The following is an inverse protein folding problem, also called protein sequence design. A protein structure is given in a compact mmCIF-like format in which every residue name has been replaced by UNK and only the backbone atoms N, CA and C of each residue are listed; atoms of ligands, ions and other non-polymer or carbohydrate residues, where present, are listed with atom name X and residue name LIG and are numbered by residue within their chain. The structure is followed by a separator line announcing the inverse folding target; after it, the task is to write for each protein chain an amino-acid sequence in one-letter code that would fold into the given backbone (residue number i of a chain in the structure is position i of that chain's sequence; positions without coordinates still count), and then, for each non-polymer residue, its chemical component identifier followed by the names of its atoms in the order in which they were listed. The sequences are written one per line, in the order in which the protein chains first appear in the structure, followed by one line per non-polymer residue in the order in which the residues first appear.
data_IF_547939364223
#
_entry.id   IF_547939364223
#
_cell.length_a   1.000
_cell.length_b   1.000
_cell.length_c   1.000
_cell.angle_alpha   90.00
_cell.angle_beta   90.00
_cell.angle_gamma   90.00
#
_symmetry.space_group_name_H-M   'P 1'
#
loop_
_entity.id
_entity.type
_entity.pdbx_description
1 polymer ?
#
# COMPACT_ATOMS: atom_id res chain seq x y z
N UNK A 1 -0.95 -13.69 -25.02
CA UNK A 1 -1.29 -15.39 -23.79
C UNK A 1 -2.03 -16.03 -24.07
N UNK A 2 -3.35 -15.97 -24.36
CA UNK A 2 -4.70 -16.83 -24.56
C UNK A 2 -3.79 -17.78 -26.04
N UNK A 3 -3.81 -16.52 -26.91
CA UNK A 3 -3.07 -17.55 -28.44
C UNK A 3 -1.84 -18.60 -27.97
N UNK A 4 -0.40 -18.58 -27.34
CA UNK A 4 0.07 -19.20 -26.63
C UNK A 4 -0.11 -20.56 -26.21
N UNK A 5 -1.29 -20.10 -24.82
CA UNK A 5 -1.75 -21.41 -24.11
C UNK A 5 -2.73 -22.07 -25.07
N UNK A 6 -3.07 -21.35 -26.19
CA UNK A 6 -4.21 -22.46 -26.83
C UNK A 6 -3.06 -23.06 -28.25
N UNK A 7 -2.01 -22.89 -28.22
CA UNK A 7 -1.04 -23.23 -29.54
C UNK A 7 -0.80 -24.53 -28.63
N UNK A 8 -0.29 -24.00 -27.01
CA UNK A 8 0.82 -25.16 -26.44
C UNK A 8 -0.38 -26.72 -25.87
N UNK A 9 -1.77 -26.53 -26.01
CA UNK A 9 -2.45 -27.51 -25.67
C UNK A 9 -3.24 -27.83 -26.57
N UNK A 10 -3.27 -27.79 -27.89
CA UNK A 10 -3.70 -28.42 -28.72
C UNK A 10 -2.80 -28.86 -30.27
N UNK A 11 -1.54 -28.10 -30.22
CA UNK A 11 -0.70 -28.45 -31.25
C UNK A 11 -0.78 -27.72 -32.53
N UNK A 12 -2.05 -26.67 -32.51
CA UNK A 12 -2.45 -26.08 -33.79
C UNK A 12 -1.54 -24.96 -33.99
N UNK A 13 -1.25 -24.30 -35.23
CA UNK A 13 -0.76 -23.17 -35.32
C UNK A 13 -2.33 -22.52 -35.91
N UNK A 14 -2.26 -21.10 -34.43
CA UNK A 14 -3.62 -20.10 -34.78
C UNK A 14 -2.76 -19.37 -35.04
N UNK A 15 -3.01 -18.49 -36.15
CA UNK A 15 -2.89 -17.19 -36.58
C UNK A 15 -3.64 -15.86 -36.33
N UNK A 16 -2.80 -14.83 -36.54
CA UNK A 16 -2.87 -13.70 -35.36
C UNK A 16 -4.30 -13.07 -36.08
N UNK A 17 -4.95 -13.50 -37.18
CA UNK A 17 -6.13 -13.26 -37.96
C UNK A 17 -7.23 -13.84 -37.33
N UNK A 18 -7.24 -15.25 -36.74
CA UNK A 18 -7.81 -16.30 -36.11
C UNK A 18 -8.27 -15.63 -34.59
N UNK A 19 -7.55 -15.61 -34.00
CA UNK A 19 -7.55 -14.47 -32.90
C UNK A 19 -7.86 -13.71 -32.96
N UNK A 20 -8.11 -12.36 -33.54
CA UNK A 20 -8.72 -11.14 -34.00
C UNK A 20 -10.23 -11.46 -34.01
N UNK A 21 -10.31 -12.40 -34.98
CA UNK A 21 -11.65 -12.89 -35.34
C UNK A 21 -12.61 -13.21 -34.56
N UNK A 22 -11.87 -14.08 -33.46
CA UNK A 22 -12.51 -15.09 -32.37
C UNK A 22 -13.21 -13.89 -31.25
N UNK A 23 -11.77 -13.04 -30.94
CA UNK A 23 -12.31 -11.59 -29.45
C UNK A 23 -12.62 -10.36 -30.24
N UNK A 24 -13.06 -10.19 -31.03
CA UNK A 24 -13.55 -8.90 -31.98
C UNK A 24 -14.99 -9.09 -31.11
N UNK A 25 -15.76 -10.22 -31.92
CA UNK A 25 -17.73 -10.25 -31.50
C UNK A 25 -17.73 -9.90 -29.64
N UNK A 26 -16.49 -10.62 -28.61
CA UNK A 26 -16.92 -10.88 -27.13
C UNK A 26 -15.82 -8.89 -26.60
N UNK A 27 -15.02 -8.49 -27.75
CA UNK A 27 -15.16 -6.92 -27.32
C UNK A 27 -15.84 -5.83 -28.01
N UNK A 28 -16.74 -6.71 -29.23
CA UNK A 28 -17.73 -5.23 -29.14
C UNK A 28 -19.04 -5.64 -28.50
N UNK A 29 -19.37 -6.97 -27.47
CA UNK A 29 -20.31 -7.00 -27.05
C UNK A 29 -19.94 -6.07 -25.47
N UNK A 30 -18.37 -6.31 -25.00
CA UNK A 30 -18.41 -5.53 -24.15
C UNK A 30 -18.30 -4.01 -24.08
N UNK A 31 -17.87 -2.93 -25.55
CA UNK A 31 -18.01 -2.11 -25.73
C UNK A 31 -19.58 -1.68 -25.62
N UNK A 32 -20.67 -2.45 -26.12
CA UNK A 32 -21.98 -2.09 -26.02
C UNK A 32 -22.58 -2.38 -24.91
N UNK A 33 -22.10 -2.67 -24.15
CA UNK A 33 -22.44 -3.12 -22.48
C UNK A 33 -21.98 -1.76 -21.94
N UNK A 34 -20.67 -1.27 -21.91
CA UNK A 34 -20.58 -0.38 -21.49
C UNK A 34 -20.81 1.11 -21.83
N UNK A 35 -21.19 1.04 -23.02
CA UNK A 35 -21.93 2.24 -23.58
C UNK A 35 -23.31 2.21 -23.05
N UNK A 36 -23.93 0.94 -22.87
CA UNK A 36 -25.39 0.97 -22.26
C UNK A 36 -25.12 1.23 -20.71
N UNK A 37 -24.43 0.83 -20.13
CA UNK A 37 -23.73 1.64 -18.60
C UNK A 37 -24.12 3.03 -18.50
N UNK A 38 -22.96 3.57 -19.41
CA UNK A 38 -22.79 5.01 -19.37
C UNK A 38 -23.62 5.68 -19.55
N UNK A 39 -23.93 5.51 -20.73
CA UNK A 39 -25.06 6.97 -21.59
C UNK A 39 -26.79 6.43 -20.70
N UNK A 40 -26.96 5.11 -20.15
CA UNK A 40 -28.25 5.03 -20.02
C UNK A 40 -28.83 5.29 -18.35
N UNK A 41 -29.22 6.34 -17.82
CA UNK A 41 -29.06 6.25 -16.04
C UNK A 41 -29.81 5.42 -15.49
N UNK A 42 -30.96 5.02 -16.24
CA UNK A 42 -31.80 3.92 -15.92
C UNK A 42 -30.68 2.28 -15.25
N UNK A 43 -30.05 2.28 -16.45
CA UNK A 43 -29.40 1.16 -15.64
C UNK A 43 -28.72 0.71 -14.73
N UNK A 44 -27.96 1.94 -14.77
CA UNK A 44 -27.11 2.14 -13.65
C UNK A 44 -27.88 2.73 -11.98
N UNK A 45 -28.70 2.65 -12.29
CA UNK A 45 -29.99 3.13 -10.78
C UNK A 45 -30.96 2.12 -10.52
N UNK A 46 -31.12 1.37 -11.56
CA UNK A 46 -32.32 -0.17 -11.87
C UNK A 46 -32.26 -1.23 -10.77
N UNK A 47 -30.70 -1.69 -11.92
CA UNK A 47 -30.25 -2.30 -10.46
C UNK A 47 -30.32 -2.78 -9.52
N UNK A 48 -28.92 -1.95 -8.54
CA UNK A 48 -28.99 -1.88 -6.94
C UNK A 48 -30.57 -1.49 -6.39
N UNK A 49 -31.56 -0.92 -7.22
CA UNK A 49 -32.90 -1.01 -6.49
C UNK A 49 -33.34 -2.31 -6.57
N UNK A 50 -33.23 -2.98 -7.86
CA UNK A 50 -33.54 -4.56 -7.98
C UNK A 50 -33.32 -5.48 -7.14
N UNK A 51 -31.88 -5.60 -7.04
CA UNK A 51 -31.28 -6.23 -5.84
C UNK A 51 -31.09 -5.91 -4.37
N UNK A 52 -31.86 -4.56 -4.21
CA UNK A 52 -32.05 -4.18 -2.83
C UNK A 52 -33.56 -5.06 -2.26
N UNK A 53 -34.32 -5.27 -3.34
CA UNK A 53 -35.75 -5.83 -3.34
C UNK A 53 -35.81 -6.84 -2.93
N UNK A 54 -34.76 -7.73 -3.21
CA UNK A 54 -34.89 -9.24 -3.17
C UNK A 54 -33.71 -9.36 -2.15
N UNK A 55 -33.41 -8.64 -1.31
CA UNK A 55 -32.67 -9.24 -0.01
C UNK A 55 -31.17 -9.23 -0.59
N UNK A 56 -30.45 -9.00 -1.51
CA UNK A 56 -29.21 -9.05 -1.64
C UNK A 56 -28.51 -7.59 -1.23
N UNK A 57 -28.90 -6.77 -0.96
CA UNK A 57 -28.17 -6.09 -0.81
C UNK A 57 -29.06 -4.95 0.59
N UNK A 58 -28.39 -4.69 1.92
CA UNK A 58 -29.22 -3.93 2.65
C UNK A 58 -28.09 -3.02 2.28
N UNK A 59 -28.27 -2.02 1.38
CA UNK A 59 -27.89 -0.33 1.76
C UNK A 59 -28.84 0.66 1.61
N UNK A 60 -28.50 1.55 3.34
CA UNK A 60 -29.40 2.11 3.01
C UNK A 60 -29.07 3.65 2.24
N UNK A 61 -30.51 3.96 1.63
CA UNK A 61 -30.09 4.88 0.50
C UNK A 61 -30.41 6.03 1.19
N UNK A 62 -29.45 6.97 1.64
CA UNK A 62 -29.22 8.44 1.78
C UNK A 62 -29.51 9.27 0.93
N UNK A 63 -29.98 9.96 0.45
CA UNK A 63 -29.36 11.46 -0.92
C UNK A 63 -28.64 12.20 -0.47
N UNK A 64 -27.89 12.46 -1.80
CA UNK A 64 -26.74 13.71 -1.48
C UNK A 64 -26.29 14.38 -0.49
N UNK A 65 -25.04 14.18 -0.61
CA UNK A 65 -24.10 15.50 -0.15
C UNK A 65 -22.53 15.36 -0.29
N UNK A 66 -21.80 15.58 -0.75
CA UNK A 66 -19.82 15.53 -0.57
C UNK A 66 -20.11 15.24 0.86
N UNK A 67 -19.07 13.91 1.18
CA UNK A 67 -18.26 14.22 2.66
C UNK A 67 -17.68 13.28 3.15
N UNK A 68 -16.39 13.40 2.85
CA UNK A 68 -15.41 12.03 3.47
C UNK A 68 -16.22 12.13 4.98
N UNK A 69 -16.76 11.06 5.53
CA UNK A 69 -16.45 10.82 6.89
C UNK A 69 -16.63 9.28 7.44
N UNK A 70 -15.44 9.13 7.31
CA UNK A 70 -15.36 7.86 8.36
C UNK A 70 -13.97 8.24 9.43
N UNK A 71 -14.22 9.39 10.01
CA UNK A 71 -13.07 9.78 11.11
C UNK A 71 -13.99 10.70 11.60
N UNK A 72 -15.11 10.76 12.22
CA UNK A 72 -15.75 11.77 13.46
C UNK A 72 -16.60 11.05 14.06
N UNK A 73 -15.95 10.80 15.07
CA UNK A 73 -16.69 10.40 16.48
C UNK A 73 -15.63 10.46 17.76
N UNK A 74 -14.37 10.49 17.77
CA UNK A 74 -13.31 10.37 18.42
C UNK A 74 -13.17 12.31 18.35
N UNK A 75 -13.48 13.25 19.63
CA UNK A 75 -13.31 14.15 19.98
C UNK A 75 -11.98 15.37 19.12
N UNK A 76 -12.16 16.49 18.64
CA UNK A 76 -10.90 17.32 18.08
C UNK A 76 -9.60 17.08 19.40
N UNK A 77 -9.12 16.22 19.44
CA UNK A 77 -7.66 15.90 19.33
C UNK A 77 -7.13 17.15 19.23
N UNK A 78 -6.77 18.14 19.82
CA UNK A 78 -5.64 19.04 19.30
C UNK A 78 -4.49 18.54 19.08
N UNK A 79 -4.10 17.43 18.08
CA UNK A 79 -3.25 17.05 17.27
C UNK A 79 -2.00 17.56 16.71
N UNK A 80 -0.64 17.54 17.06
CA UNK A 80 0.66 18.15 16.69
C UNK A 80 0.50 18.17 14.66
N UNK A 81 -0.41 17.54 14.44
CA UNK A 81 0.15 17.08 12.60
C UNK A 81 -1.22 18.32 12.30
N UNK A 82 -2.27 18.53 12.82
CA UNK A 82 -3.33 19.63 11.90
C UNK A 82 -3.02 20.79 11.85
N UNK A 83 -1.62 21.69 12.24
CA UNK A 83 -1.58 22.57 11.83
C UNK A 83 -0.19 23.15 11.27
N UNK A 84 0.24 23.13 10.25
CA UNK A 84 1.39 23.50 9.41
C UNK A 84 2.00 25.02 9.50
N UNK A 85 1.41 25.66 9.50
CA UNK A 85 1.41 27.23 9.18
C UNK A 85 1.21 27.51 7.76
N UNK A 86 1.38 28.73 7.35
CA UNK A 86 1.17 29.40 6.06
C UNK A 86 3.33 29.91 5.73
N UNK A 87 3.36 29.40 4.56
CA UNK A 87 4.57 29.38 3.99
C UNK A 87 4.63 29.58 2.80
N UNK A 88 3.79 29.87 2.16
CA UNK A 88 3.08 30.91 0.75
C UNK A 88 3.85 31.63 0.29
N UNK A 89 4.75 32.69 1.00
CA UNK A 89 5.47 34.00 0.39
C UNK A 89 6.91 33.20 0.09
N UNK A 90 7.52 31.58 0.42
CA UNK A 90 8.72 31.46 0.22
C UNK A 90 8.83 31.47 -1.26
N UNK A 91 8.32 31.93 -2.25
CA UNK A 91 8.74 31.88 -3.90
C UNK A 91 8.54 30.15 -4.08
N UNK A 92 7.80 29.69 -4.20
CA UNK A 92 7.25 27.98 -4.42
C UNK A 92 6.80 28.25 -5.72
N UNK A 93 7.34 27.60 -6.29
CA UNK A 93 6.65 26.94 -8.12
C UNK A 93 5.79 26.09 -8.13
N UNK A 94 4.92 26.24 -8.93
CA UNK A 94 3.69 25.97 -9.42
C UNK A 94 4.26 24.04 -9.49
N UNK A 95 4.04 23.38 -8.92
CA UNK A 95 4.28 22.18 -9.39
C UNK A 95 3.21 20.89 -8.76
N UNK A 96 3.29 19.63 -9.33
CA UNK A 96 2.70 18.45 -8.74
C UNK A 96 3.33 17.55 -8.31
N UNK A 97 3.56 16.85 -7.42
CA UNK A 97 3.69 15.47 -7.25
C UNK A 97 3.68 13.70 -6.88
N UNK A 98 3.48 13.30 -7.71
CA UNK A 98 2.96 12.09 -7.70
C UNK A 98 3.61 11.32 -6.39
N UNK A 99 2.71 10.34 -5.60
CA UNK A 99 3.48 9.86 -4.31
C UNK A 99 2.40 8.37 -4.70
N UNK A 100 3.23 7.31 -4.78
CA UNK A 100 2.87 6.04 -4.64
C UNK A 100 3.04 5.27 -3.28
N UNK A 101 2.21 4.41 -2.69
CA UNK A 101 2.34 3.14 -1.55
C UNK A 101 1.98 2.10 -2.68
N UNK A 102 2.27 0.66 -1.77
CA UNK A 102 2.07 -0.65 -2.49
C UNK A 102 0.76 -1.17 -1.36
N UNK A 103 -0.05 -0.32 -0.74
CA UNK A 103 -1.26 -0.83 -0.41
C UNK A 103 -2.44 0.18 -1.23
N UNK A 104 -3.89 -0.45 -0.76
CA UNK A 104 -4.84 -0.01 -0.85
C UNK A 104 -5.30 1.84 -1.07
N UNK A 105 -6.52 2.15 -1.64
CA UNK A 105 -6.45 3.72 -1.84
C UNK A 105 -7.42 3.38 -0.57
N UNK A 106 -7.65 2.87 0.11
CA UNK A 106 -8.38 2.99 1.90
C UNK A 106 -7.18 2.52 3.41
N UNK A 107 -6.40 2.50 2.63
CA UNK A 107 -4.92 1.87 3.61
C UNK A 107 -4.48 3.25 4.52
N UNK A 108 -3.94 2.86 5.27
CA UNK A 108 -3.26 4.42 6.22
C UNK A 108 -1.93 4.65 5.68
N UNK A 109 -0.98 4.33 4.93
CA UNK A 109 -0.73 4.61 3.47
C UNK A 109 -0.63 5.48 2.84
N UNK A 110 -1.86 5.08 2.43
CA UNK A 110 -2.27 6.25 1.43
C UNK A 110 -2.77 7.43 2.10
N UNK A 111 -3.54 6.99 2.84
CA UNK A 111 -4.06 8.03 4.24
C UNK A 111 -2.85 9.09 4.23
N UNK A 112 -1.47 8.57 4.82
CA UNK A 112 -0.32 9.18 5.37
C UNK A 112 0.08 10.33 4.07
N UNK A 113 0.18 9.72 3.06
CA UNK A 113 0.40 10.42 1.08
C UNK A 113 -0.47 11.34 1.19
N UNK A 114 -2.15 11.62 1.57
CA UNK A 114 -3.18 12.45 1.86
C UNK A 114 -2.61 13.61 1.99
N UNK A 115 -2.34 13.22 3.60
CA UNK A 115 -2.45 13.96 4.59
C UNK A 115 -1.38 14.77 4.08
N UNK A 116 0.20 14.56 3.78
CA UNK A 116 0.68 15.14 3.30
C UNK A 116 0.86 16.11 2.20
N UNK A 117 0.18 15.49 1.33
CA UNK A 117 -0.67 16.25 0.41
C UNK A 117 -1.16 17.67 0.70
N UNK A 118 -2.37 17.40 1.29
CA UNK A 118 -2.67 18.31 2.33
C UNK A 118 -2.16 19.64 3.06
N UNK A 119 -1.12 19.00 4.10
CA UNK A 119 0.10 20.24 4.60
C UNK A 119 0.28 20.92 3.74
N UNK A 120 1.25 20.15 2.29
CA UNK A 120 1.97 21.25 1.25
C UNK A 120 0.87 21.82 0.67
N UNK A 121 -0.50 21.34 -0.26
CA UNK A 121 -0.69 22.37 -0.40
C UNK A 121 -1.74 23.74 0.57
N UNK A 122 -1.57 23.44 1.88
CA UNK A 122 -1.84 24.13 2.35
C UNK A 122 -0.63 25.60 3.10
N UNK A 123 0.32 25.10 3.18
CA UNK A 123 1.39 24.83 3.50
C UNK A 123 2.05 26.21 2.25
N UNK A 124 1.89 25.73 0.92
CA UNK A 124 2.05 26.85 -0.21
C UNK A 124 1.30 27.52 -0.44
N UNK A 125 0.04 27.36 -0.13
CA UNK A 125 -0.93 28.35 -1.01
C UNK A 125 -1.50 27.91 -2.44
N UNK A 126 -1.44 26.40 -2.67
CA UNK A 126 -1.85 25.77 -3.21
C UNK A 126 -0.79 25.50 -4.24
N UNK A 127 0.32 25.91 -4.32
CA UNK A 127 1.41 26.06 -5.46
C UNK A 127 2.10 24.61 -5.37
N UNK A 128 2.14 23.69 -4.73
CA UNK A 128 2.45 22.48 -4.22
C UNK A 128 1.50 21.45 -3.95
N UNK A 129 1.03 20.71 -5.13
CA UNK A 129 -0.06 19.60 -5.51
C UNK A 129 0.44 18.25 -4.95
N UNK A 130 -0.10 16.87 -4.02
CA UNK A 130 0.43 15.85 -4.29
C UNK A 130 -0.32 15.03 -4.63
N UNK A 131 -0.35 13.97 -5.94
CA UNK A 131 -1.86 13.34 -6.32
C UNK A 131 -0.80 11.94 -5.52
N UNK A 132 -1.99 11.23 -5.24
CA UNK A 132 -1.56 9.98 -4.71
C UNK A 132 -2.43 8.59 -5.25
N UNK A 133 -1.24 7.85 -5.94
CA UNK A 133 -1.63 6.62 -6.83
C UNK A 133 -1.30 5.51 -5.84
N UNK A 134 -2.26 4.30 -5.26
CA UNK A 134 -2.30 3.35 -4.43
C UNK A 134 -1.78 2.28 -5.19
N UNK A 135 -1.54 1.44 -4.83
CA UNK A 135 -0.98 0.03 -5.30
C UNK A 135 -0.28 -0.43 -6.19
N UNK A 136 0.60 1.32 -5.97
CA UNK A 136 2.05 1.06 -7.45
C UNK A 136 1.28 0.77 -8.73
N UNK A 137 -0.12 1.83 -9.10
CA UNK A 137 -0.71 2.30 -10.09
C UNK A 137 0.06 2.27 -11.56
N UNK A 138 1.47 3.28 -11.09
CA UNK A 138 2.04 3.68 -11.63
C UNK A 138 2.84 2.85 -12.44
N UNK A 139 3.83 1.79 -11.62
CA UNK A 139 4.44 0.71 -12.18
C UNK A 139 3.45 -0.55 -11.94
N UNK A 140 2.76 -0.64 -12.66
CA UNK A 140 1.54 -1.87 -13.00
C UNK A 140 1.18 -2.69 -11.87
N UNK A 141 1.56 -1.97 -10.13
CA UNK A 141 1.31 -2.88 -8.88
C UNK A 141 2.34 -3.37 -8.48
N UNK A 142 3.67 -3.47 -9.19
CA UNK A 142 5.21 -3.78 -9.34
C UNK A 142 5.84 -3.03 -7.73
N UNK A 143 5.91 -3.12 -6.63
CA UNK A 143 6.20 -2.79 -5.69
C UNK A 143 8.17 -2.19 -5.43
N UNK A 144 9.24 -3.07 -6.20
CA UNK A 144 10.07 -2.77 -6.86
C UNK A 144 10.40 -2.01 -7.42
N UNK A 145 9.72 -1.63 -8.76
CA UNK A 145 9.38 -0.80 -9.93
C UNK A 145 9.26 0.64 -9.00
N UNK A 146 8.21 0.72 -7.95
CA UNK A 146 7.60 1.93 -7.70
C UNK A 146 8.74 2.37 -6.94
N UNK A 147 10.07 1.75 -6.38
CA UNK A 147 10.97 2.30 -5.51
C UNK A 147 11.80 2.50 -6.37
N UNK A 148 11.67 2.03 -7.51
CA UNK A 148 13.02 2.37 -8.88
C UNK A 148 12.60 4.05 -9.11
N UNK A 149 11.14 3.86 -9.90
CA UNK A 149 10.72 5.06 -10.29
C UNK A 149 10.85 6.28 -9.10
N UNK A 150 11.28 6.09 -7.86
CA UNK A 150 11.54 6.98 -6.84
C UNK A 150 12.56 7.40 -7.08
N UNK A 151 13.49 6.56 -6.91
CA UNK A 151 14.80 6.58 -7.28
C UNK A 151 15.60 7.63 -8.59
N UNK A 152 14.68 7.24 -9.57
CA UNK A 152 14.90 7.75 -10.47
C UNK A 152 14.33 9.16 -10.76
N UNK A 153 12.88 9.97 -9.88
CA UNK A 153 12.05 10.70 -9.56
C UNK A 153 11.29 10.74 -10.52
N UNK A 154 11.03 10.15 -11.50
CA UNK A 154 10.38 9.97 -12.81
C UNK A 154 9.95 8.48 -13.01
N UNK A 155 8.31 8.10 -12.78
CA UNK A 155 7.17 9.36 -12.51
C UNK A 155 6.80 9.41 -11.27
N UNK A 156 7.59 8.86 -9.87
CA UNK A 156 7.31 9.23 -9.02
C UNK A 156 8.48 10.01 -7.98
N UNK A 157 7.46 10.71 -7.98
CA UNK A 157 7.88 12.02 -6.44
C UNK A 157 8.86 11.46 -5.38
N UNK A 158 7.73 11.19 -5.06
CA UNK A 158 7.51 10.57 -3.44
C UNK A 158 6.34 9.69 -3.15
N UNK A 159 7.06 8.61 -2.39
CA UNK A 159 6.65 7.28 -1.73
C UNK A 159 6.68 7.02 -0.18
N UNK A 160 5.77 6.03 -0.11
CA UNK A 160 5.61 5.52 1.60
C UNK A 160 5.95 3.49 0.95
N UNK A 161 7.04 2.92 1.00
CA UNK A 161 7.19 2.03 0.75
C UNK A 161 7.32 1.00 2.03
N UNK A 162 7.52 -0.23 2.21
CA UNK A 162 8.44 -0.98 3.68
C UNK A 162 9.50 -1.20 3.18
N UNK A 163 10.56 -0.88 4.12
CA UNK A 163 12.45 -1.40 4.71
C UNK A 163 12.23 -3.07 3.74
N UNK A 164 11.00 -4.03 3.69
CA UNK A 164 11.56 -5.20 3.25
C UNK A 164 11.64 -5.36 1.68
N UNK A 165 10.85 -4.03 1.33
CA UNK A 165 10.93 -4.21 0.02
C UNK A 165 12.30 -3.54 -0.59
N UNK A 166 12.65 -2.53 0.42
CA UNK A 166 13.80 -2.01 0.26
C UNK A 166 15.02 -2.90 0.47
N UNK A 167 14.94 -4.18 0.82
CA UNK A 167 15.93 -5.09 1.04
C UNK A 167 15.94 -5.60 -0.08
N UNK A 168 15.47 -6.01 -1.02
CA UNK A 168 15.56 -6.15 -2.30
C UNK A 168 17.32 -5.06 -3.08
N UNK A 169 17.05 -3.76 -2.50
CA UNK A 169 18.07 -3.15 -3.32
C UNK A 169 19.49 -3.46 -2.03
N UNK A 170 19.26 -2.99 -0.82
CA UNK A 170 20.21 -3.49 0.33
C UNK A 170 19.98 -3.92 1.04
N UNK A 171 20.38 -5.09 1.64
CA UNK A 171 20.12 -5.84 2.56
C UNK A 171 20.62 -5.26 3.88
N UNK A 172 21.09 -4.43 4.18
CA UNK A 172 21.01 -3.46 5.55
C UNK A 172 19.80 -2.98 5.73
N UNK A 173 18.83 -2.91 5.26
CA UNK A 173 17.72 -2.67 5.50
C UNK A 173 16.81 -3.97 6.25
N UNK A 174 17.43 -4.85 6.20
CA UNK A 174 16.27 -6.42 7.10
C UNK A 174 16.58 -6.08 8.42
N UNK A 175 17.90 -5.43 8.57
CA UNK A 175 18.48 -5.29 10.04
C UNK A 175 17.59 -4.65 11.13
N UNK A 176 16.67 -3.88 10.83
CA UNK A 176 15.21 -3.51 11.13
C UNK A 176 13.84 -4.14 11.55
N UNK A 177 13.67 -5.30 10.42
CA UNK A 177 12.87 -6.32 10.69
C UNK A 177 13.54 -7.91 10.95
N UNK A 178 14.35 -7.97 11.86
CA UNK A 178 15.03 -9.20 12.15
C UNK A 178 13.85 -9.65 13.24
N UNK A 179 13.59 -11.14 13.36
CA UNK A 179 12.67 -11.56 13.99
C UNK A 179 12.39 -11.07 15.35
N UNK A 180 11.98 -10.92 16.25
CA UNK A 180 11.73 -10.80 17.47
C UNK A 180 12.49 -10.15 18.67
N UNK A 181 12.96 -8.64 17.11
CA UNK A 181 14.14 -7.54 18.19
C UNK A 181 13.28 -6.50 18.30
N UNK A 182 11.86 -6.27 18.75
CA UNK A 182 11.48 -5.48 19.30
C UNK A 182 10.34 -5.86 20.10
N UNK A 183 9.83 -5.56 21.75
CA UNK A 183 9.20 -5.74 22.58
C UNK A 183 7.60 -5.33 22.57
N UNK A 184 7.66 -4.14 21.70
CA UNK A 184 6.18 -3.27 21.63
C UNK A 184 6.09 -2.35 20.86
N UNK A 185 5.18 -1.77 20.14
CA UNK A 185 5.25 -0.39 19.49
C UNK A 185 6.02 0.74 19.75
N UNK A 186 6.03 0.77 21.30
CA UNK A 186 6.80 2.41 22.05
C UNK A 186 8.34 1.62 21.62
N UNK A 187 8.87 0.54 21.95
CA UNK A 187 10.43 0.30 21.59
C UNK A 187 10.77 0.41 20.14
N UNK A 188 9.40 0.02 19.27
CA UNK A 188 10.34 0.52 18.26
C UNK A 188 10.03 1.67 17.83
N UNK A 189 9.61 2.78 18.03
CA UNK A 189 9.26 3.80 18.15
C UNK A 189 10.77 4.45 18.60
N UNK A 190 11.64 4.15 19.71
CA UNK A 190 11.83 4.93 20.37
C UNK A 190 13.58 4.51 19.23
N UNK A 191 13.73 3.08 19.02
CA UNK A 191 14.50 3.28 17.89
C UNK A 191 14.23 3.64 16.59
N UNK A 192 13.39 3.86 15.96
CA UNK A 192 13.29 4.86 14.92
C UNK A 192 13.51 6.23 14.68
N UNK A 193 13.00 6.50 16.36
CA UNK A 193 13.06 7.96 16.12
C UNK A 193 14.29 8.29 16.89
N UNK A 194 15.36 7.32 17.35
CA UNK A 194 16.84 7.36 17.32
C UNK A 194 17.65 7.12 16.40
N UNK A 195 18.27 6.41 16.79
CA UNK A 195 20.06 6.02 16.08
C UNK A 195 19.39 4.93 14.67
N UNK A 196 18.57 4.58 14.97
CA UNK A 196 18.30 3.11 13.97
C UNK A 196 17.66 3.70 13.00
N UNK A 197 17.02 4.41 12.89
CA UNK A 197 16.20 5.60 12.17
C UNK A 197 17.33 6.19 11.59
N UNK A 198 18.33 7.52 12.16
CA UNK A 198 19.30 8.09 11.53
C UNK A 198 20.19 6.75 10.21
N UNK A 199 20.17 5.61 11.12
CA UNK A 199 21.30 5.34 9.68
C UNK A 199 20.20 4.32 8.72
N UNK A 200 19.40 4.41 8.96
CA UNK A 200 18.23 3.84 8.15
C UNK A 200 17.89 4.98 6.45
N UNK A 201 18.07 6.41 7.13
CA UNK A 201 17.34 7.46 6.41
C UNK A 201 19.14 8.02 5.75
N UNK A 202 20.59 7.29 6.50
CA UNK A 202 21.71 7.25 6.03
C UNK A 202 21.76 6.54 4.43
N UNK A 203 21.37 5.50 4.80
CA UNK A 203 21.50 4.86 3.62
C UNK A 203 20.57 4.91 2.72
N UNK A 204 19.32 5.74 2.86
CA UNK A 204 18.21 5.91 1.92
C UNK A 204 19.10 6.96 1.19
N UNK A 205 20.19 7.97 1.73
CA UNK A 205 20.73 9.25 0.81
C UNK A 205 21.58 8.60 -0.04
N UNK A 206 22.18 7.14 0.37
CA UNK A 206 23.26 6.56 -0.75
C UNK A 206 22.34 6.12 -1.64
N UNK A 207 21.26 6.03 -2.13
CA UNK A 207 20.00 5.60 -3.47
C UNK A 207 19.58 6.81 -3.67
N UNK A 208 20.02 7.90 -3.60
CA UNK A 208 19.20 9.22 -3.74
C UNK A 208 17.94 9.63 -3.17
N UNK A 209 17.75 9.32 -2.20
CA UNK A 209 16.74 9.17 -1.69
C UNK A 209 16.59 10.62 -0.22
N UNK A 210 15.85 11.04 -0.17
CA UNK A 210 15.57 12.30 1.32
C UNK A 210 14.12 11.50 1.94
N UNK A 211 14.70 10.73 3.13
CA UNK A 211 13.51 10.12 3.92
C UNK A 211 13.45 11.45 5.02
N UNK A 212 11.62 12.05 4.63
CA UNK A 212 10.96 12.97 5.73
C UNK A 212 11.08 11.80 7.43
N UNK A 213 10.56 10.81 7.29
CA UNK A 213 9.98 10.15 8.65
C UNK A 213 10.25 8.77 8.17
N UNK A 214 10.19 8.15 9.24
CA UNK A 214 9.66 6.60 9.30
C UNK A 214 8.27 5.94 9.92
N UNK A 215 7.14 5.80 9.16
CA UNK A 215 6.18 5.61 9.37
C UNK A 215 6.01 4.15 9.50
N UNK A 216 4.88 3.60 10.10
CA UNK A 216 4.51 2.52 10.69
C UNK A 216 3.37 1.69 9.61
N UNK A 217 3.88 0.53 9.58
CA UNK A 217 3.31 -0.32 8.87
C UNK A 217 2.81 -1.50 10.22
N UNK A 218 3.77 -2.07 10.81
CA UNK A 218 3.18 -2.54 12.57
C UNK A 218 3.62 -3.72 12.80
N UNK A 219 3.20 -4.47 13.47
CA UNK A 219 3.86 -5.89 13.70
C UNK A 219 2.84 -6.84 12.70
N UNK A 220 4.04 -8.17 12.03
CA UNK A 220 2.97 -8.51 11.26
C UNK A 220 2.71 -10.17 11.11
N UNK A 221 1.45 -10.31 11.39
CA UNK A 221 0.83 -11.24 11.60
C UNK A 221 0.33 -12.33 10.63
N UNK A 222 0.06 -13.92 10.71
CA UNK A 222 0.42 -14.55 10.16
C UNK A 222 -1.14 -15.22 10.01
N UNK A 223 -1.74 -14.57 8.22
CA UNK A 223 -2.80 -15.37 7.83
C UNK A 223 -2.97 -16.65 7.15
N UNK A 224 -3.90 -17.66 7.40
CA UNK A 224 -4.02 -18.88 6.15
C UNK A 224 -5.27 -19.08 5.94
N UNK A 225 -5.58 -20.03 4.95
CA UNK A 225 -6.82 -21.02 4.82
C UNK A 225 -7.14 -22.00 5.24
N UNK A 226 -5.98 -22.79 5.78
CA UNK A 226 -5.81 -24.25 6.07
C UNK A 226 -5.87 -24.83 7.43
N UNK A 227 -5.28 -23.85 8.32
CA UNK A 227 -5.37 -24.65 9.94
C UNK A 227 -5.30 -23.65 10.56
N UNK A 228 -5.71 -23.75 11.96
CA UNK A 228 -4.94 -22.95 13.07
C UNK A 228 -3.48 -23.06 13.22
N UNK A 229 -2.50 -22.06 13.22
CA UNK A 229 -0.93 -22.31 13.69
C UNK A 229 -0.95 -22.10 14.90
N UNK A 230 -0.69 -22.41 16.12
CA UNK A 230 -0.31 -22.56 17.29
C UNK A 230 1.41 -22.43 18.15
N UNK A 231 2.21 -23.07 16.57
CA UNK A 231 3.41 -23.42 16.84
C UNK A 231 4.39 -23.29 15.53
N UNK A 232 5.22 -23.62 15.41
CA UNK A 232 6.39 -23.67 14.69
C UNK A 232 6.15 -24.54 13.57
N UNK A 233 5.80 -26.21 14.46
CA UNK A 233 5.38 -27.19 13.39
C UNK A 233 4.40 -27.16 12.80
N UNK A 234 3.25 -26.17 13.09
CA UNK A 234 1.87 -25.40 12.10
C UNK A 234 2.26 -25.61 11.16
N UNK A 235 3.29 -24.69 10.86
CA UNK A 235 3.83 -24.18 9.60
C UNK A 235 4.36 -24.88 8.90
N UNK A 236 4.81 -26.08 9.08
CA UNK A 236 5.04 -26.93 8.02
C UNK A 236 4.06 -27.35 6.45
N UNK A 237 4.77 -27.08 5.60
CA UNK A 237 4.43 -27.16 4.45
C UNK A 237 2.98 -26.30 4.26
N UNK A 238 3.20 -25.22 4.50
CA UNK A 238 1.92 -24.29 4.23
C UNK A 238 2.48 -23.05 2.95
N UNK A 239 1.82 -23.20 2.15
CA UNK A 239 2.18 -22.23 0.83
C UNK A 239 2.30 -21.04 1.31
N UNK A 240 3.20 -20.23 1.97
CA UNK A 240 3.11 -18.57 2.21
C UNK A 240 3.56 -17.71 1.48
N UNK A 241 2.61 -16.65 0.87
CA UNK A 241 3.44 -15.59 0.42
C UNK A 241 4.15 -14.67 1.47
N UNK A 242 5.14 -14.34 1.35
CA UNK A 242 5.63 -13.12 2.01
C UNK A 242 5.80 -11.92 0.66
N UNK A 243 6.03 -10.52 1.60
CA UNK A 243 6.62 -9.64 1.38
C UNK A 243 8.12 -9.83 0.23
N UNK A 244 8.69 -9.35 -0.92
CA UNK A 244 10.04 -8.90 -1.77
C UNK A 244 11.39 -9.25 -0.73
N UNK A 245 11.35 -9.86 0.53
CA UNK A 245 12.52 -10.30 1.64
C UNK A 245 13.01 -10.84 1.37
N UNK A 246 14.47 -11.56 1.25
CA UNK A 246 15.24 -12.61 1.08
C UNK A 246 15.08 -12.84 2.96
N UNK A 247 14.87 -12.05 3.97
CA UNK A 247 15.01 -12.49 5.04
C UNK A 247 13.70 -13.03 5.33
N UNK A 248 12.33 -12.59 5.42
CA UNK A 248 11.42 -13.42 5.19
C UNK A 248 10.84 -14.84 4.36
N UNK A 249 11.56 -14.62 3.08
CA UNK A 249 11.88 -16.13 2.51
C UNK A 249 12.89 -16.94 3.50
N UNK A 250 13.46 -16.70 3.89
CA UNK A 250 14.75 -17.42 4.98
C UNK A 250 14.18 -17.63 6.54
N UNK A 251 13.32 -16.87 6.65
CA UNK A 251 12.55 -17.06 8.12
C UNK A 251 11.44 -18.23 8.10
N UNK A 252 10.30 -17.98 6.70
CA UNK A 252 9.42 -18.78 6.52
C UNK A 252 9.67 -19.80 6.00
N UNK A 253 11.12 -20.22 5.14
CA UNK A 253 11.67 -21.66 5.03
C UNK A 253 12.14 -22.15 6.31
N UNK A 254 12.52 -21.55 7.22
CA UNK A 254 13.16 -22.43 8.23
C UNK A 254 12.26 -22.92 9.47
N UNK A 255 11.21 -22.12 9.43
CA UNK A 255 10.02 -22.32 9.89
C UNK A 255 8.90 -23.70 9.70
N UNK A 256 9.39 -24.12 8.54
CA UNK A 256 9.09 -25.29 7.49
C UNK A 256 8.04 -24.70 6.56
N UNK A 257 7.61 -23.58 6.39
CA UNK A 257 6.57 -23.09 5.05
C UNK A 257 7.50 -23.15 4.16
N UNK A 258 6.54 -23.47 3.00
CA UNK A 258 6.49 -22.89 1.37
C UNK A 258 6.42 -21.62 1.18
N UNK A 259 7.93 -20.77 1.53
CA UNK A 259 7.57 -19.20 1.13
C UNK A 259 7.75 -19.09 -0.17
N UNK A 260 6.71 -18.46 -0.90
CA UNK A 260 6.72 -17.74 -2.20
C UNK A 260 7.00 -15.87 -1.63
N UNK A 261 7.52 -15.54 -2.73
CA UNK A 261 7.75 -14.19 -3.11
C UNK A 261 6.57 -13.35 -4.26
N UNK A 262 5.85 -12.60 -4.04
CA UNK A 262 4.86 -11.83 -4.87
C UNK A 262 4.63 -10.97 -4.58
N UNK A 263 4.33 -9.84 -5.35
CA UNK A 263 3.69 -8.11 -5.13
C UNK A 263 2.62 -8.49 -4.35
N UNK A 264 2.36 -7.70 -3.63
CA UNK A 264 0.93 -7.26 -2.98
C UNK A 264 -0.30 -7.15 -3.54
N UNK A 265 -0.31 -6.49 -4.99
CA UNK A 265 -1.39 -6.44 -6.23
C UNK A 265 -1.43 -7.51 -6.56
N UNK A 266 -1.12 -8.94 -6.30
CA UNK A 266 -1.34 -9.87 -6.57
C UNK A 266 -1.83 -11.04 -5.50
N UNK A 267 -1.79 -10.70 -4.52
CA UNK A 267 -1.36 -11.53 -3.69
C UNK A 267 -3.43 -11.96 -3.03
N UNK A 268 -3.87 -10.96 -2.82
CA UNK A 268 -5.48 -11.59 -2.84
C UNK A 268 -5.85 -12.55 -3.68
N UNK A 269 -5.83 -12.13 -4.87
CA UNK A 269 -6.12 -13.21 -6.07
C UNK A 269 -5.39 -14.64 -5.88
N UNK A 270 -3.92 -14.60 -5.40
CA UNK A 270 -3.82 -15.60 -5.17
C UNK A 270 -4.04 -16.63 -3.90
N UNK A 271 -4.53 -15.92 -3.05
CA UNK A 271 -5.23 -16.60 -1.71
C UNK A 271 -6.42 -17.21 -2.09
N UNK A 272 -7.00 -16.30 -2.91
CA UNK A 272 -8.34 -16.50 -3.22
C UNK A 272 -8.54 -17.77 -4.26
N UNK A 273 -7.29 -17.91 -5.06
CA UNK A 273 -7.25 -18.76 -6.00
C UNK A 273 -6.33 -20.32 -5.17
N UNK A 274 -6.20 -20.36 -3.85
CA UNK A 274 -5.34 -21.30 -3.09
C UNK A 274 -3.85 -21.36 -4.23
N UNK A 275 -3.56 -20.32 -4.90
CA UNK A 275 -2.00 -20.53 -5.15
C UNK A 275 -1.12 -20.45 -4.15
N UNK A 276 -1.16 -19.98 -3.25
CA UNK A 276 -0.81 -19.62 -1.92
C UNK A 276 -1.86 -19.94 -1.09
N UNK A 277 -1.29 -20.65 0.05
CA UNK A 277 -2.50 -20.79 1.32
C UNK A 277 -2.57 -19.60 2.74
N UNK A 278 -1.56 -19.04 2.37
CA UNK A 278 -1.35 -17.86 3.46
C UNK A 278 -0.94 -16.58 3.46
N UNK A 279 -0.76 -15.62 4.52
CA UNK A 279 0.32 -14.58 4.10
C UNK A 279 0.35 -13.94 5.31
N UNK A 280 1.26 -12.87 5.40
CA UNK A 280 2.02 -12.60 6.68
C UNK A 280 2.16 -10.94 6.13
N UNK A 281 1.31 -10.00 7.19
CA UNK A 281 0.52 -8.58 7.22
C UNK A 281 0.23 -8.34 8.50
N UNK A 282 0.84 -6.73 8.94
CA UNK A 282 0.31 -6.21 9.92
C UNK A 282 -1.82 -5.81 9.84
N UNK A 283 -1.69 -6.21 10.70
CA UNK A 283 -3.95 -6.23 10.93
C UNK A 283 -4.61 -4.92 9.84
N UNK A 284 -4.06 -3.74 9.83
CA UNK A 284 -4.48 -2.66 8.98
C UNK A 284 -4.18 -2.90 7.77
N UNK A 285 -3.37 -3.74 7.09
CA UNK A 285 -3.30 -3.58 5.65
C UNK A 285 -3.77 -5.38 5.78
N UNK A 286 -4.25 -5.83 6.09
CA UNK A 286 -5.03 -7.18 6.11
C UNK A 286 -6.20 -6.79 5.91
N UNK A 287 -6.86 -5.67 6.58
CA UNK A 287 -8.46 -5.37 6.75
C UNK A 287 -8.42 -4.20 5.65
N UNK A 288 -7.71 -3.40 5.57
CA UNK A 288 -7.71 -2.50 3.88
C UNK A 288 -7.93 -3.29 2.86
N UNK A 289 -7.31 -4.55 2.53
CA UNK A 289 -7.35 -5.34 1.68
C UNK A 289 -8.41 -6.66 1.53
N UNK A 290 -9.28 -6.56 2.57
CA UNK A 290 -10.49 -7.66 2.51
C UNK A 290 -9.69 -9.03 2.83
N UNK A 291 -8.51 -9.14 3.26
CA UNK A 291 -7.84 -10.51 3.49
C UNK A 291 -8.31 -11.75 4.25
N UNK A 292 -8.92 -10.77 5.10
CA UNK A 292 -10.42 -11.92 6.24
C UNK A 292 -11.28 -12.53 5.25
N UNK A 293 -11.75 -11.74 4.29
CA UNK A 293 -12.56 -12.73 3.26
C UNK A 293 -11.77 -14.23 2.94
N UNK A 294 -10.59 -14.28 2.57
CA UNK A 294 -10.31 -15.67 1.88
C UNK A 294 -9.39 -16.02 3.35
N UNK A 295 -9.04 -15.94 4.24
CA UNK A 295 -8.41 -16.16 5.03
C UNK A 295 -9.00 -16.24 6.64
N UNK A 296 -9.43 -17.65 7.06
CA UNK A 296 -10.74 -17.80 8.21
C UNK A 296 -9.49 -17.95 9.66
N UNK A 297 -8.18 -18.10 9.32
CA UNK A 297 -7.03 -18.09 10.34
C UNK A 297 -5.96 -17.10 10.52
N UNK A 298 -5.95 -16.38 11.62
CA UNK A 298 -5.26 -15.40 12.22
C UNK A 298 -4.32 -16.19 13.19
N UNK A 299 -2.61 -15.93 13.37
CA UNK A 299 -1.95 -16.41 14.24
C UNK A 299 -1.69 -15.05 14.66
N UNK A 300 -1.77 -14.47 15.70
CA UNK A 300 -1.05 -12.80 16.45
C UNK A 300 0.26 -13.92 17.02
N UNK A 301 1.25 -13.19 16.61
CA UNK A 301 2.45 -13.66 17.29
C UNK A 301 3.69 -12.32 17.44
N UNK A 302 3.32 -11.35 16.65
CA UNK A 302 4.48 -10.16 16.91
C UNK A 302 5.89 -10.40 16.73
N UNK A 303 6.02 -11.29 15.29
CA UNK A 303 7.15 -11.75 15.38
C UNK A 303 8.01 -10.90 14.59
N UNK A 304 7.71 -9.97 13.57
CA UNK A 304 8.58 -8.91 12.73
C UNK A 304 7.89 -8.08 13.08
N UNK A 305 8.56 -6.46 12.96
CA UNK A 305 8.19 -5.43 12.83
C UNK A 305 8.62 -4.77 11.63
N UNK A 306 7.26 -4.24 10.82
CA UNK A 306 7.94 -2.94 9.16
C UNK A 306 7.23 -2.23 9.29
N UNK A 307 8.47 -1.49 9.41
CA UNK A 307 8.31 0.15 9.17
C UNK A 307 8.25 0.60 7.59
N UNK A 308 8.04 1.67 7.55
CA UNK A 308 7.54 2.37 5.64
C UNK A 308 8.72 3.71 6.00
N UNK A 309 9.35 3.66 4.83
CA UNK A 309 10.11 5.04 4.63
C UNK A 309 9.18 5.81 3.58
N UNK A 310 8.96 7.29 4.45
CA UNK A 310 8.37 7.75 3.76
C UNK A 310 9.69 8.69 2.80
N UNK A 311 9.70 8.51 1.82
CA UNK A 311 10.74 9.39 0.40
C UNK A 311 10.33 10.50 0.11
N UNK A 312 11.29 11.21 -0.77
CA UNK A 312 11.27 11.87 -1.82
C UNK A 312 12.50 11.81 -2.38
N UNK A 313 12.55 11.48 -3.63
CA UNK A 313 14.08 12.01 -4.67
C UNK A 313 14.82 12.71 -4.27
N UNK A 314 15.60 12.46 -4.09
CA UNK A 314 16.63 13.71 -3.22
C UNK A 314 17.01 14.88 -4.51
N UNK A 315 17.41 14.99 -5.58
CA UNK A 315 17.26 15.42 -6.22
C UNK A 315 16.58 16.58 -6.75
N UNK A 316 14.94 16.16 -6.20
CA UNK A 316 13.97 17.17 -6.21
C UNK A 316 14.10 17.94 -4.62
N UNK A 317 14.65 17.33 -3.45
CA UNK A 317 14.58 17.58 -2.30
C UNK A 317 15.58 19.03 -2.71
N UNK A 318 16.88 18.79 -3.06
CA UNK A 318 17.98 19.32 -2.93
C UNK A 318 17.49 20.81 -4.61
N UNK A 319 16.51 20.46 -5.27
CA UNK A 319 16.19 21.60 -5.68
C UNK A 319 15.47 22.67 -5.23
N UNK A 320 14.91 22.21 -3.71
CA UNK A 320 14.27 23.46 -2.66
C UNK A 320 15.46 24.42 -2.24
N UNK A 321 14.57 25.70 -1.62
CA UNK A 321 15.63 26.46 -0.90
C UNK A 321 15.51 26.04 0.33
N UNK A 322 16.51 26.02 1.16
CA UNK A 322 16.83 25.46 2.65
C UNK A 322 15.38 25.62 3.24
N UNK A 323 14.15 27.45 3.62
CA UNK A 323 13.39 27.13 3.98
C UNK A 323 12.21 26.18 3.29
N UNK A 324 11.96 26.14 2.41
CA UNK A 324 10.95 25.45 1.58
C UNK A 324 11.72 23.74 1.98
N UNK A 325 12.40 22.97 2.03
CA UNK A 325 13.07 22.22 2.53
C UNK A 325 12.78 21.64 4.15
N UNK A 326 13.21 22.47 5.01
CA UNK A 326 12.09 22.64 6.35
C UNK A 326 11.13 22.30 6.01
N UNK A 327 10.03 22.96 5.75
CA UNK A 327 8.72 23.21 5.57
C UNK A 327 8.61 21.58 4.75
N UNK A 328 8.94 20.98 4.11
CA UNK A 328 8.66 19.66 3.60
C UNK A 328 8.80 18.27 4.12
N UNK A 329 9.93 18.75 5.08
CA UNK A 329 10.43 17.62 6.40
C UNK A 329 9.25 18.01 7.22
N UNK A 330 8.93 18.94 7.57
CA UNK A 330 7.94 19.91 8.22
C UNK A 330 6.81 18.81 8.10
N UNK A 331 6.25 19.08 7.09
CA UNK A 331 5.26 18.31 6.31
C UNK A 331 5.16 17.01 6.85
N UNK A 332 6.47 16.40 6.19
CA UNK A 332 6.91 14.76 5.98
C UNK A 332 6.45 14.15 7.43
N UNK A 333 6.96 15.02 8.44
CA UNK A 333 7.10 14.36 9.95
C UNK A 333 5.76 14.52 10.44
N UNK A 334 4.60 15.38 9.89
CA UNK A 334 3.29 15.57 10.68
C UNK A 334 2.24 14.28 10.06
N UNK A 335 2.77 14.19 8.99
CA UNK A 335 2.44 12.85 7.63
C UNK A 335 2.36 11.48 8.79
N UNK A 336 3.37 11.52 8.72
CA UNK A 336 4.46 10.58 9.52
C UNK A 336 3.15 9.75 11.14
N UNK A 337 3.29 11.47 11.94
CA UNK A 337 2.58 11.27 12.87
C UNK A 337 1.36 10.64 12.93
N UNK A 338 0.67 10.99 12.00
CA UNK A 338 -0.89 11.15 11.56
C UNK A 338 -0.49 9.69 10.73
N UNK A 339 -0.17 9.45 10.43
CA UNK A 339 -0.03 7.80 9.64
C UNK A 339 -0.21 6.61 10.94
N UNK A 340 0.98 6.95 11.78
CA UNK A 340 1.32 6.24 12.81
C UNK A 340 -0.16 6.41 13.96
N UNK A 341 -0.96 7.20 13.69
CA UNK A 341 -2.11 7.63 14.57
C UNK A 341 -3.40 6.60 14.29
N UNK A 342 -3.71 7.12 12.99
CA UNK A 342 -4.25 6.44 12.45
C UNK A 342 -3.84 4.63 11.95
N UNK A 343 -2.65 4.43 12.40
CA UNK A 343 -2.29 2.76 11.88
C UNK A 343 -3.14 2.49 13.12
N UNK A 344 -2.78 2.71 14.38
CA UNK A 344 -2.75 2.13 15.56
C UNK A 344 -4.16 2.23 15.93
N UNK A 345 -4.77 3.50 15.67
CA UNK A 345 -6.02 3.34 15.82
C UNK A 345 -6.32 2.15 15.30
N UNK A 346 -6.52 1.79 14.11
CA UNK A 346 -7.15 0.89 13.12
C UNK A 346 -6.91 -0.51 14.24
N UNK A 347 -5.67 -0.62 14.70
CA UNK A 347 -5.33 -2.23 14.89
C UNK A 347 -6.46 -2.38 16.41
N UNK A 348 -7.02 -1.24 17.35
CA UNK A 348 -7.74 -1.46 18.35
C UNK A 348 -8.71 -1.82 17.88
N UNK A 349 -9.49 -1.27 16.61
CA UNK A 349 -10.88 -1.72 16.42
C UNK A 349 -11.02 -3.40 15.51
N UNK A 350 -10.05 -3.37 14.76
CA UNK A 350 -9.92 -4.85 14.10
C UNK A 350 -10.02 -5.88 15.64
N UNK A 351 -9.16 -5.55 16.53
CA UNK A 351 -8.98 -7.07 17.33
C UNK A 351 -10.02 -6.98 18.03
#
# INVERSE_FOLDING_TARGET
FVAIGIKIKKGMEVTLQEISKAVMPMLAACIAVLLVVTYIPVTSTALPKALAKNGAYSGDSASGENGSTAASAAGEEDHSFNEIGDYSDLGWEETTWNFTCSTTETSTWADGGRKFGELMEKATGGKVKVNVYAADQLTNGNQSEGIQALMNGDPVQISMHSNLIYSAFDPRFNVVSLPFIYDSVEDADAKFDGKAGEKMKEILSEYGLHCMGIAENGFRELTNSVREVKSVDDMKNLKIRVAGSNLLMECYKRWGADATNMNWSETYTALQQNTVEGQENPLPAIDAASVQEVQPYCSMWDAIYDCLFFCINQEIYDGLTPQQQEVVDKAGRMAVEYERYINRSGDTEIM
#
